data_IF_043042173728
#
_entry.id   IF_043042173728
#
_cell.length_a   1.000
_cell.length_b   1.000
_cell.length_c   1.000
_cell.angle_alpha   90.00
_cell.angle_beta   90.00
_cell.angle_gamma   90.00
#
_symmetry.space_group_name_H-M   'P 1'
#
loop_
_entity.id
_entity.type
_entity.pdbx_description
1 polymer ?
#
# COMPACT_ATOMS: atom_id res chain seq x y z
N UNK A 1 78.89 -24.12 40.00
CA UNK A 1 78.94 -22.52 40.39
C UNK A 1 78.94 -22.31 38.84
N UNK A 2 77.38 -22.03 38.26
CA UNK A 2 77.12 -21.04 37.14
C UNK A 2 78.31 -21.19 35.78
N UNK A 3 77.27 -21.16 34.55
CA UNK A 3 75.98 -20.89 34.07
C UNK A 3 76.03 -22.20 32.68
N UNK A 4 74.78 -22.25 33.13
CA UNK A 4 74.30 -22.90 31.48
C UNK A 4 74.07 -22.67 30.05
N UNK A 5 74.13 -23.42 29.28
CA UNK A 5 73.44 -23.14 28.19
C UNK A 5 73.35 -21.53 27.28
N UNK A 6 74.59 -21.75 26.27
CA UNK A 6 74.47 -20.84 25.06
C UNK A 6 73.25 -21.20 24.37
N UNK A 7 72.01 -21.25 24.52
CA UNK A 7 70.63 -20.92 23.58
C UNK A 7 71.10 -20.89 21.98
N UNK A 8 70.81 -21.29 21.21
CA UNK A 8 70.67 -21.26 19.82
C UNK A 8 70.15 -20.33 19.58
N UNK A 9 70.90 -18.76 19.60
CA UNK A 9 70.19 -17.41 19.49
C UNK A 9 69.59 -17.02 18.35
N UNK A 10 69.88 -17.28 17.22
CA UNK A 10 69.51 -17.77 15.56
C UNK A 10 68.93 -18.79 15.18
N UNK A 11 67.58 -18.45 14.95
CA UNK A 11 66.84 -19.62 13.47
C UNK A 11 67.58 -20.01 12.13
N UNK A 12 67.92 -20.94 11.79
CA UNK A 12 68.49 -20.90 10.63
C UNK A 12 67.28 -20.94 9.57
N UNK A 13 67.50 -20.27 8.30
CA UNK A 13 66.70 -20.26 7.12
C UNK A 13 65.75 -21.09 7.16
N UNK A 14 66.41 -22.52 7.16
CA UNK A 14 65.76 -23.75 6.60
C UNK A 14 64.37 -24.32 8.23
N UNK A 15 64.84 -23.40 9.24
CA UNK A 15 64.14 -23.73 10.62
C UNK A 15 62.87 -22.81 10.33
N UNK A 16 63.04 -21.32 9.52
CA UNK A 16 61.76 -20.54 9.91
C UNK A 16 61.10 -21.45 9.04
N UNK A 17 61.24 -21.75 7.68
CA UNK A 17 60.47 -21.83 6.39
C UNK A 17 59.90 -23.22 7.05
N UNK A 18 60.88 -24.46 7.45
CA UNK A 18 59.69 -25.77 8.30
C UNK A 18 58.90 -25.35 9.09
N UNK A 19 59.18 -24.24 9.93
CA UNK A 19 58.37 -23.51 11.00
C UNK A 19 56.69 -23.20 10.20
N UNK A 20 57.07 -23.19 9.06
CA UNK A 20 55.41 -22.37 8.31
C UNK A 20 55.46 -21.11 8.84
N UNK A 21 56.73 -20.41 8.98
CA UNK A 21 56.66 -19.09 9.54
C UNK A 21 55.93 -17.89 8.11
N UNK A 22 56.24 -18.48 6.76
CA UNK A 22 56.07 -17.54 5.91
C UNK A 22 54.66 -18.41 4.93
N UNK A 23 53.69 -19.32 5.96
CA UNK A 23 52.38 -19.92 5.80
C UNK A 23 51.34 -18.42 5.85
N UNK A 24 51.01 -18.45 4.54
CA UNK A 24 49.51 -17.22 4.79
C UNK A 24 49.12 -18.19 5.98
N UNK A 25 48.37 -17.21 7.17
CA UNK A 25 47.04 -18.51 7.51
C UNK A 25 45.95 -18.22 6.93
N UNK A 26 44.90 -19.30 7.00
CA UNK A 26 43.61 -19.54 6.03
C UNK A 26 42.76 -17.86 6.64
N UNK A 27 42.06 -17.20 5.74
CA UNK A 27 40.85 -15.92 5.80
C UNK A 27 40.16 -16.45 6.92
N UNK A 28 40.13 -15.84 8.20
CA UNK A 28 39.03 -15.71 9.26
C UNK A 28 38.21 -14.38 9.44
N UNK A 29 36.75 -14.58 9.20
CA UNK A 29 35.93 -14.11 8.98
C UNK A 29 36.23 -13.19 10.64
N UNK A 30 35.82 -11.66 10.44
CA UNK A 30 35.54 -11.12 12.18
C UNK A 30 34.43 -11.53 12.31
N UNK A 31 33.63 -11.61 13.65
CA UNK A 31 32.57 -11.40 14.22
C UNK A 31 31.22 -10.69 13.95
N UNK A 32 31.27 -10.58 12.84
CA UNK A 32 30.00 -9.40 12.15
C UNK A 32 28.66 -9.93 13.28
N UNK A 33 27.92 -8.83 13.27
CA UNK A 33 26.77 -8.87 14.19
C UNK A 33 25.62 -9.58 13.31
N UNK A 34 25.10 -10.64 13.57
CA UNK A 34 23.97 -11.46 12.85
C UNK A 34 23.02 -10.52 13.00
N UNK A 35 22.76 -10.48 11.65
CA UNK A 35 21.68 -9.34 11.37
C UNK A 35 19.87 -10.19 11.86
N UNK A 36 19.37 -9.61 12.83
CA UNK A 36 17.96 -9.48 13.65
C UNK A 36 17.19 -10.70 12.46
N UNK A 37 16.30 -11.30 12.88
CA UNK A 37 15.34 -12.11 11.56
C UNK A 37 14.38 -11.03 11.39
N UNK A 38 14.51 -10.07 11.83
CA UNK A 38 13.34 -8.54 11.24
C UNK A 38 14.26 -8.10 10.46
N UNK A 39 15.28 -8.06 10.19
CA UNK A 39 15.98 -7.50 9.18
C UNK A 39 16.82 -7.75 8.18
N UNK A 40 16.30 -9.41 8.26
CA UNK A 40 16.36 -10.17 7.12
C UNK A 40 15.28 -10.18 6.68
N UNK A 41 14.03 -10.35 6.76
CA UNK A 41 12.81 -10.22 6.35
C UNK A 41 12.45 -8.48 5.73
N UNK A 42 12.89 -7.73 6.23
CA UNK A 42 12.92 -6.53 5.55
C UNK A 42 13.71 -6.10 4.44
N UNK A 43 14.86 -6.90 4.47
CA UNK A 43 15.65 -7.20 3.44
C UNK A 43 15.34 -8.03 2.29
N UNK A 44 14.57 -8.96 2.22
CA UNK A 44 13.96 -9.64 1.90
C UNK A 44 12.90 -9.40 0.83
N UNK A 45 11.84 -8.40 1.58
CA UNK A 45 10.85 -7.52 1.09
C UNK A 45 11.37 -6.58 0.16
N UNK A 46 12.72 -5.30 0.78
CA UNK A 46 12.89 -4.34 -0.44
C UNK A 46 13.37 -5.31 -1.32
N UNK A 47 14.00 -6.46 -1.70
CA UNK A 47 14.50 -7.28 -3.12
C UNK A 47 13.65 -7.58 -4.01
N UNK A 48 12.81 -7.59 -3.21
CA UNK A 48 11.54 -8.27 -3.57
C UNK A 48 10.67 -7.55 -4.65
N UNK A 49 10.08 -6.80 -4.08
CA UNK A 49 9.67 -5.16 -4.52
C UNK A 49 9.67 -4.45 -4.41
N UNK A 50 10.95 -3.62 -4.39
CA UNK A 50 11.62 -2.59 -4.53
C UNK A 50 11.57 -1.20 -3.00
N UNK A 51 10.34 -1.98 -2.40
CA UNK A 51 10.13 -1.11 -1.69
C UNK A 51 10.21 -1.72 0.23
N UNK A 52 11.09 -0.86 0.98
CA UNK A 52 11.32 -0.60 2.40
C UNK A 52 9.84 -0.93 3.23
N UNK A 53 10.10 -1.77 3.89
CA UNK A 53 8.41 -1.64 4.67
C UNK A 53 8.58 -0.89 6.09
N UNK A 54 9.76 -0.94 6.58
CA UNK A 54 10.16 0.27 7.06
C UNK A 54 9.99 1.33 7.34
N UNK A 55 10.25 2.35 5.97
CA UNK A 55 10.47 3.26 5.36
C UNK A 55 8.40 4.15 5.11
N UNK A 56 8.56 4.71 6.45
CA UNK A 56 7.37 5.57 6.63
C UNK A 56 7.52 7.14 5.55
N UNK A 57 6.58 6.89 4.18
CA UNK A 57 6.27 7.65 3.56
C UNK A 57 5.60 8.67 4.48
N UNK A 58 6.30 9.99 4.89
CA UNK A 58 5.22 10.67 5.28
C UNK A 58 4.89 11.45 3.48
N UNK A 59 3.71 11.01 3.39
CA UNK A 59 2.62 11.48 3.01
C UNK A 59 1.75 13.14 3.44
N UNK A 60 2.08 14.21 3.07
CA UNK A 60 1.52 15.21 3.58
C UNK A 60 -0.08 14.93 3.49
N UNK A 61 -0.50 14.94 4.80
CA UNK A 61 -1.57 15.04 4.78
C UNK A 61 -2.66 16.13 4.05
N UNK A 62 -3.18 15.28 3.07
CA UNK A 62 -4.27 16.31 2.21
C UNK A 62 -5.17 16.33 3.17
N UNK A 63 -5.58 17.67 3.87
CA UNK A 63 -6.55 18.24 4.32
C UNK A 63 -7.70 17.67 3.22
N UNK A 64 -8.38 16.48 3.27
CA UNK A 64 -9.59 16.45 2.80
C UNK A 64 -10.19 17.40 3.17
N UNK A 65 -10.88 18.32 1.74
CA UNK A 65 -11.97 19.91 1.86
C UNK A 65 -12.82 18.54 3.14
N UNK A 66 -13.39 19.48 3.91
CA UNK A 66 -14.68 18.62 4.60
C UNK A 66 -16.15 17.90 4.06
N UNK A 67 -16.25 16.99 4.25
CA UNK A 67 -16.94 16.14 3.76
C UNK A 67 -18.25 16.65 2.92
N UNK A 68 -18.07 17.60 1.67
CA UNK A 68 -19.26 18.10 0.79
C UNK A 68 -20.85 17.78 0.85
N UNK A 69 -21.56 18.24 1.86
CA UNK A 69 -22.79 17.63 1.86
C UNK A 69 -23.44 17.48 0.46
N UNK A 70 -22.85 16.28 0.42
CA UNK A 70 -23.55 15.79 -1.58
C UNK A 70 -25.13 16.04 -1.64
N UNK A 71 -25.37 16.15 -2.67
CA UNK A 71 -26.96 16.59 -2.71
C UNK A 71 -27.53 14.97 -2.92
N UNK A 72 -28.17 14.96 -2.36
CA UNK A 72 -29.28 13.54 -2.08
C UNK A 72 -29.15 13.19 -4.10
N UNK A 73 -29.70 14.22 -5.13
CA UNK A 73 -29.83 14.35 -5.90
C UNK A 73 -28.71 13.36 -6.60
N UNK A 74 -27.66 14.02 -6.27
CA UNK A 74 -26.08 13.74 -7.50
C UNK A 74 -26.01 11.83 -6.58
N UNK A 75 -26.21 11.95 -5.64
CA UNK A 75 -26.09 10.64 -4.86
C UNK A 75 -26.75 9.46 -5.93
N UNK A 76 -28.56 9.89 -5.93
CA UNK A 76 -29.31 9.11 -7.21
C UNK A 76 -28.53 8.84 -8.22
N UNK A 77 -28.17 10.00 -8.57
CA UNK A 77 -27.53 9.83 -9.94
C UNK A 77 -25.93 8.71 -10.39
N UNK A 78 -25.26 8.99 -9.09
CA UNK A 78 -24.31 7.98 -9.17
C UNK A 78 -24.74 6.72 -8.67
N UNK A 79 -26.11 6.53 -7.90
CA UNK A 79 -26.19 5.14 -7.60
C UNK A 79 -27.00 4.56 -9.19
N UNK A 80 -27.72 5.10 -10.06
CA UNK A 80 -28.35 5.21 -11.04
C UNK A 80 -27.04 4.14 -11.71
N UNK A 81 -25.93 4.98 -12.19
CA UNK A 81 -24.69 4.68 -13.01
C UNK A 81 -24.18 3.63 -12.61
N UNK A 82 -23.87 3.32 -10.99
CA UNK A 82 -23.59 2.10 -10.56
C UNK A 82 -24.59 0.85 -11.11
N UNK A 83 -25.21 0.73 -11.24
CA UNK A 83 -26.55 -0.31 -11.03
C UNK A 83 -26.44 -0.43 -12.97
N UNK A 84 -26.37 0.57 -13.90
CA UNK A 84 -26.15 0.44 -15.07
C UNK A 84 -25.30 -0.82 -14.96
N UNK A 85 -23.81 -0.25 -14.89
CA UNK A 85 -22.79 -0.78 -14.79
C UNK A 85 -22.86 -2.18 -13.85
N UNK A 86 -23.49 -2.40 -13.02
CA UNK A 86 -23.49 -3.83 -12.53
C UNK A 86 -24.22 -4.49 -13.52
N UNK A 87 -25.22 -4.33 -14.17
CA UNK A 87 -26.26 -4.81 -15.10
C UNK A 87 -25.33 -5.27 -16.93
N UNK A 88 -24.59 -4.47 -16.97
CA UNK A 88 -23.56 -4.21 -17.94
C UNK A 88 -22.37 -5.85 -17.39
N UNK A 89 -22.00 -5.70 -16.21
CA UNK A 89 -20.90 -6.54 -15.71
C UNK A 89 -21.58 -7.91 -16.23
N UNK A 90 -22.60 -8.29 -15.05
CA UNK A 90 -23.38 -9.22 -15.66
C UNK A 90 -24.23 -9.71 -16.77
N UNK A 91 -24.15 -9.17 -17.61
CA UNK A 91 -24.86 -9.04 -19.03
C UNK A 91 -23.50 -9.93 -19.77
N UNK A 92 -22.26 -9.59 -18.88
CA UNK A 92 -20.65 -10.06 -20.05
C UNK A 92 -20.54 -11.17 -19.25
N UNK A 93 -21.08 -11.77 -18.20
CA UNK A 93 -21.22 -12.67 -17.56
C UNK A 93 -22.05 -14.04 -17.66
N UNK A 94 -23.12 -13.54 -18.97
CA UNK A 94 -24.42 -14.30 -19.13
C UNK A 94 -26.14 -14.20 -18.46
N UNK A 95 -25.68 -13.60 -17.45
CA UNK A 95 -26.42 -13.45 -16.35
C UNK A 95 -27.10 -12.38 -16.35
N UNK A 96 -27.89 -11.88 -17.52
CA UNK A 96 -28.74 -10.73 -17.81
C UNK A 96 -29.97 -11.30 -17.46
N UNK A 97 -30.46 -12.46 -17.60
CA UNK A 97 -32.38 -12.39 -17.13
C UNK A 97 -32.30 -12.93 -15.82
N UNK A 98 -31.52 -12.44 -15.20
CA UNK A 98 -31.38 -13.02 -13.84
C UNK A 98 -31.75 -11.74 -12.74
N UNK A 99 -30.62 -10.67 -13.38
CA UNK A 99 -30.84 -9.35 -13.02
C UNK A 99 -31.73 -8.46 -13.46
N UNK A 100 -31.84 -8.32 -14.48
CA UNK A 100 -32.75 -7.40 -15.53
C UNK A 100 -33.54 -6.72 -14.94
N UNK A 101 -34.57 -7.45 -14.50
CA UNK A 101 -36.05 -6.74 -14.17
C UNK A 101 -35.36 -6.53 -12.47
N UNK A 102 -34.50 -6.94 -11.62
CA UNK A 102 -34.40 -6.28 -10.49
C UNK A 102 -33.90 -4.84 -10.48
N UNK A 103 -32.88 -4.91 -11.20
CA UNK A 103 -31.94 -3.49 -11.28
C UNK A 103 -33.02 -2.50 -12.25
N UNK A 104 -34.10 -3.05 -13.14
CA UNK A 104 -35.03 -2.04 -13.49
C UNK A 104 -35.90 -1.49 -12.81
N UNK A 105 -35.89 -2.15 -11.75
CA UNK A 105 -37.25 -1.75 -10.71
C UNK A 105 -36.53 -0.64 -9.70
N UNK A 106 -35.08 -1.07 -9.78
CA UNK A 106 -34.30 -0.05 -8.57
C UNK A 106 -33.87 1.17 -9.20
N UNK A 107 -33.73 0.82 -10.46
CA UNK A 107 -33.34 2.45 -11.50
C UNK A 107 -34.81 3.13 -10.97
N UNK A 108 -35.66 2.57 -11.67
CA UNK A 108 -37.31 3.20 -11.47
C UNK A 108 -37.80 3.58 -10.52
N UNK A 109 -37.56 2.93 -8.73
CA UNK A 109 -37.49 3.96 -7.79
C UNK A 109 -36.37 5.08 -7.57
N UNK A 110 -35.24 5.05 -7.95
CA UNK A 110 -34.57 6.50 -7.92
C UNK A 110 -34.63 7.14 -8.56
N UNK A 111 -35.65 7.13 -9.95
CA UNK A 111 -36.10 7.80 -10.84
C UNK A 111 -37.06 8.82 -10.19
N UNK A 112 -38.04 7.78 -9.61
CA UNK A 112 -38.86 8.47 -8.83
C UNK A 112 -38.65 9.17 -7.56
N UNK A 113 -37.74 8.54 -6.94
CA UNK A 113 -37.18 9.39 -5.85
C UNK A 113 -36.85 11.17 -6.32
N UNK A 114 -35.61 11.37 -7.62
CA UNK A 114 -35.19 12.13 -8.57
C UNK A 114 -36.51 13.29 -8.76
N UNK A 115 -38.05 12.69 -9.06
CA UNK A 115 -38.70 13.69 -9.82
C UNK A 115 -39.72 13.99 -8.46
N UNK A 116 -39.55 13.40 -6.80
CA UNK A 116 -40.11 13.98 -5.92
C UNK A 116 -38.84 15.18 -5.58
N UNK A 117 -38.17 15.01 -5.40
CA UNK A 117 -37.03 15.45 -5.35
C UNK A 117 -37.20 17.52 -6.19
N UNK A 118 -37.43 16.99 -7.02
CA UNK A 118 -37.31 17.97 -8.05
C UNK A 118 -38.92 18.85 -7.78
N UNK A 119 -39.94 17.67 -7.84
CA UNK A 119 -41.19 18.42 -7.48
C UNK A 119 -40.87 19.54 -6.76
N UNK A 120 -40.30 19.10 -5.13
CA UNK A 120 -40.31 20.23 -4.07
C UNK A 120 -39.64 21.21 -4.69
N UNK A 121 -38.16 21.28 -4.76
CA UNK A 121 -37.59 22.18 -5.42
C UNK A 121 -38.35 23.65 -6.51
N UNK A 122 -39.24 22.90 -7.33
CA UNK A 122 -39.79 24.12 -8.03
C UNK A 122 -40.77 24.33 -7.37
N UNK A 123 -41.53 23.82 -6.20
CA UNK A 123 -42.89 24.43 -5.21
C UNK A 123 -41.82 25.41 -4.42
N UNK A 124 -40.75 25.10 -3.99
CA UNK A 124 -39.94 26.30 -3.36
C UNK A 124 -39.60 27.47 -3.62
N UNK A 125 -39.07 27.31 -5.12
CA UNK A 125 -39.10 28.27 -6.03
C UNK A 125 -40.08 29.29 -5.89
N UNK A 126 -41.17 28.31 -6.49
CA UNK A 126 -42.27 28.92 -7.00
C UNK A 126 -42.87 30.28 -6.03
N UNK A 127 -42.61 29.92 -4.70
CA UNK A 127 -43.26 29.90 -3.40
C UNK A 127 -42.09 31.70 -3.47
N UNK A 128 -41.16 31.25 -3.25
CA UNK A 128 -39.86 32.36 -3.29
C UNK A 128 -39.98 33.53 -4.12
N UNK A 129 -40.16 33.26 -5.40
CA UNK A 129 -40.74 34.46 -6.54
C UNK A 129 -41.54 35.34 -6.26
N UNK A 130 -42.96 34.44 -5.57
CA UNK A 130 -44.25 34.94 -5.56
C UNK A 130 -43.82 35.85 -3.89
N UNK A 131 -43.46 35.63 -3.07
CA UNK A 131 -42.81 36.76 -2.25
C UNK A 131 -41.72 38.04 -2.65
N UNK A 132 -40.94 37.85 -2.99
CA UNK A 132 -39.87 38.86 -3.90
C UNK A 132 -40.97 39.88 -4.58
N UNK A 133 -42.10 39.37 -5.00
CA UNK A 133 -43.42 40.43 -5.88
C UNK A 133 -44.15 40.41 -5.34
N UNK A 134 -44.66 40.35 -3.82
CA UNK A 134 -45.23 41.08 -3.02
C UNK A 134 -44.76 42.36 -2.47
#
# INVERSE_FOLDING_TARGET
MMMLYMKKLLRTYNDIVNSGAYAEPDYQPRPIKTRTDQEKDRLAHLMAYGVDPTKVIYKPVEYSPSPREIDRFDELVLEIEQRKQFLEQMTSLGKRKEYQQVISNEISDKIREMEQIDRQRSKALEKRLKEQHQ
#
